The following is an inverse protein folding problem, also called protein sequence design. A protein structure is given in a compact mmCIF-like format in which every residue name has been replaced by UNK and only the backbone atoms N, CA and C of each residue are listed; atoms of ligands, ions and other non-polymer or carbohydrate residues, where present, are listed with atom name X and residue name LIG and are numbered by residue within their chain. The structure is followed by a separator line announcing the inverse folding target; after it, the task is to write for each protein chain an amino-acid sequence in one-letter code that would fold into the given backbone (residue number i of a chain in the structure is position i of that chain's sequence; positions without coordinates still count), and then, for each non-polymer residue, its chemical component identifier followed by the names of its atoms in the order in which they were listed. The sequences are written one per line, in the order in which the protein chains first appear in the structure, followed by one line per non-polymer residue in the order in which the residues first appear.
data_IF_346622956684
#
_entry.id   IF_346622956684
#
_cell.length_a   1.000
_cell.length_b   1.000
_cell.length_c   1.000
_cell.angle_alpha   90.00
_cell.angle_beta   90.00
_cell.angle_gamma   90.00
#
_symmetry.space_group_name_H-M   'P 1'
#
loop_
_entity.id
_entity.type
_entity.pdbx_description
1 polymer ?
#
# COMPACT_ATOMS: atom_id res chain seq x y z
N UNK A 1 -24.44 -1.73 3.90
CA UNK A 1 -23.90 -1.25 2.50
C UNK A 1 -22.76 -2.21 2.96
N UNK A 2 -22.32 -3.33 2.38
CA UNK A 2 -20.94 -4.24 2.63
C UNK A 2 -19.88 -3.76 1.41
N UNK A 3 -19.16 -3.18 1.32
CA UNK A 3 -17.97 -3.19 0.16
C UNK A 3 -17.75 -4.24 -0.55
N UNK A 4 -17.89 -4.10 -2.00
CA UNK A 4 -17.01 -5.38 -2.44
C UNK A 4 -15.67 -5.51 -3.06
N UNK A 5 -14.52 -5.29 -1.80
CA UNK A 5 -13.59 -5.32 -2.73
C UNK A 5 -12.96 -6.45 -3.88
N UNK A 6 -12.75 -5.66 -4.94
CA UNK A 6 -12.44 -7.49 -5.79
C UNK A 6 -11.02 -7.60 -6.01
N UNK A 7 -11.01 -8.66 -6.39
CA UNK A 7 -9.71 -9.53 -6.49
C UNK A 7 -8.77 -8.76 -7.29
N UNK A 8 -7.31 -8.62 -6.57
CA UNK A 8 -6.13 -8.42 -7.14
C UNK A 8 -4.92 -8.61 -6.59
N UNK A 9 -3.82 -8.39 -7.27
CA UNK A 9 -2.17 -8.84 -7.55
C UNK A 9 -1.44 -8.26 -6.60
N UNK A 10 -1.30 -8.68 -5.66
CA UNK A 10 -0.49 -7.63 -4.76
C UNK A 10 0.89 -7.54 -5.40
N UNK A 11 1.35 -6.33 -4.71
CA UNK A 11 3.29 -5.99 -4.70
C UNK A 11 4.05 -7.21 -5.61
N UNK A 12 4.03 -8.18 -5.03
CA UNK A 12 5.09 -9.58 -4.90
C UNK A 12 4.02 -10.41 -5.99
N UNK A 13 3.29 -10.08 -6.39
CA UNK A 13 2.10 -10.76 -8.15
C UNK A 13 1.23 -12.09 -7.27
N UNK A 14 1.11 -11.54 -6.04
CA UNK A 14 0.24 -13.09 -5.44
C UNK A 14 -1.29 -12.40 -5.87
N UNK A 15 -1.72 -13.55 -5.86
CA UNK A 15 -3.01 -13.50 -6.28
C UNK A 15 -3.92 -13.47 -5.12
N UNK A 16 -4.87 -12.20 -4.67
CA UNK A 16 -5.40 -11.99 -3.65
C UNK A 16 -7.09 -12.23 -4.11
N UNK A 17 -7.70 -13.10 -3.70
CA UNK A 17 -9.28 -13.00 -3.92
C UNK A 17 -9.69 -11.56 -3.70
N UNK A 18 -10.77 -11.43 -4.05
CA UNK A 18 -12.10 -10.47 -3.62
C UNK A 18 -12.40 -10.55 -2.41
N UNK A 19 -12.56 -10.00 -1.79
CA UNK A 19 -13.61 -10.25 -0.52
C UNK A 19 -14.54 -9.42 -0.06
N UNK A 20 -15.64 -9.87 0.05
CA UNK A 20 -16.87 -8.35 1.28
C UNK A 20 -16.62 -8.32 2.45
N UNK A 21 -16.10 -6.90 2.61
CA UNK A 21 -16.15 -6.40 4.00
C UNK A 21 -17.53 -5.83 4.88
N UNK A 22 -17.58 -6.45 6.03
CA UNK A 22 -16.12 -6.59 7.03
C UNK A 22 -15.90 -8.21 6.70
N UNK A 23 -14.54 -8.33 7.21
CA UNK A 23 -14.01 -9.64 7.16
C UNK A 23 -14.47 -10.29 8.24
N UNK A 24 -14.97 -11.15 8.64
CA UNK A 24 -15.53 -12.16 9.55
C UNK A 24 -14.14 -12.76 10.70
N UNK A 25 -14.96 -11.79 11.66
CA UNK A 25 -13.84 -11.94 13.22
C UNK A 25 -12.84 -10.17 12.96
N UNK A 26 -13.45 -9.36 12.19
CA UNK A 26 -12.56 -8.30 12.18
C UNK A 26 -13.48 -7.18 12.31
N UNK A 27 -12.87 -5.80 12.11
CA UNK A 27 -14.15 -4.74 12.59
C UNK A 27 -15.74 -4.54 12.01
N UNK A 28 -16.55 -5.07 12.88
CA UNK A 28 -17.98 -4.77 12.15
C UNK A 28 -17.94 -3.35 11.44
N UNK A 29 -17.54 -2.07 11.71
CA UNK A 29 -17.40 -0.83 10.82
C UNK A 29 -16.49 -0.55 9.99
N UNK A 30 -15.79 -1.34 9.68
CA UNK A 30 -14.65 -1.23 8.28
C UNK A 30 -15.52 -2.12 7.08
N UNK A 31 -17.04 -1.62 6.85
CA UNK A 31 -17.82 -1.61 5.71
C UNK A 31 -16.87 -1.43 4.54
N UNK A 32 -16.26 -0.78 4.17
CA UNK A 32 -15.47 -0.14 2.97
C UNK A 32 -14.21 -0.44 2.64
N UNK A 33 -14.05 -0.90 1.43
CA UNK A 33 -12.82 -0.86 0.40
C UNK A 33 -11.49 -0.02 0.49
N UNK A 34 -10.58 -0.13 1.14
CA UNK A 34 -9.32 1.13 0.80
C UNK A 34 -8.38 0.60 0.86
N UNK A 35 -6.69 1.40 0.59
CA UNK A 35 -5.94 1.03 0.41
C UNK A 35 -5.51 1.38 -1.33
N UNK A 36 -5.07 0.43 -1.78
CA UNK A 36 -4.28 0.39 -3.14
C UNK A 36 -5.47 -0.35 -4.13
N UNK A 37 -4.26 -0.05 -5.30
CA UNK A 37 -4.57 -1.31 -6.19
C UNK A 37 -4.14 -2.65 -6.00
N UNK A 38 -2.59 -2.46 -5.71
CA UNK A 38 -2.19 -3.88 -5.17
C UNK A 38 -2.16 -4.02 -3.62
N UNK A 39 -2.70 -3.21 -2.96
CA UNK A 39 -3.20 -3.38 -1.57
C UNK A 39 -3.99 -3.26 -0.75
N UNK A 40 -5.58 -4.06 -1.11
CA UNK A 40 -6.42 -3.65 -0.38
C UNK A 40 -7.15 -4.28 1.30
N UNK A 41 -7.62 -3.44 1.59
CA UNK A 41 -8.01 -3.87 2.91
C UNK A 41 -9.50 -3.21 3.66
N UNK A 42 -10.29 -3.67 4.52
CA UNK A 42 -11.45 -3.05 4.64
C UNK A 42 -10.99 -2.48 5.86
N UNK A 43 -11.52 -0.89 6.11
CA UNK A 43 -11.58 0.11 6.52
C UNK A 43 -13.42 0.56 6.70
N UNK A 44 -13.12 1.70 7.86
CA UNK A 44 -14.36 2.54 8.36
C UNK A 44 -14.55 3.26 7.21
N UNK A 45 -13.39 4.24 6.25
CA UNK A 45 -13.58 5.53 5.51
C UNK A 45 -13.71 5.15 4.50
N UNK A 46 -15.05 5.80 3.85
CA UNK A 46 -15.45 5.68 2.36
C UNK A 46 -14.20 6.15 1.30
N UNK A 47 -13.19 7.06 2.29
CA UNK A 47 -12.61 8.08 1.17
C UNK A 47 -11.03 7.61 0.85
N UNK A 48 -10.96 6.54 1.13
CA UNK A 48 -9.46 5.74 1.53
C UNK A 48 -9.01 4.97 0.64
N UNK A 49 -9.96 5.26 -0.47
CA UNK A 49 -9.48 4.30 -1.58
C UNK A 49 -8.37 4.96 -2.97
N UNK A 50 -7.04 4.57 -3.00
CA UNK A 50 -6.63 5.23 -4.43
C UNK A 50 -6.69 4.35 -5.40
N UNK A 51 -6.87 4.79 -6.47
CA UNK A 51 -7.03 3.39 -7.52
C UNK A 51 -5.28 3.35 -8.52
N UNK A 52 -4.19 3.90 -7.33
CA UNK A 52 -3.19 3.61 -8.05
C UNK A 52 -2.19 2.10 -7.13
N UNK A 53 -0.95 1.92 -8.25
CA UNK A 53 -0.10 1.01 -7.24
C UNK A 53 0.70 1.57 -6.15
N UNK A 54 0.82 1.27 -5.11
CA UNK A 54 1.46 1.88 -4.01
C UNK A 54 3.14 2.17 -4.42
N UNK A 55 3.63 1.60 -5.73
CA UNK A 55 4.78 1.27 -6.04
C UNK A 55 4.95 2.79 -7.25
N UNK A 56 4.04 3.30 -7.55
CA UNK A 56 4.01 4.27 -8.46
C UNK A 56 4.31 5.63 -7.51
N UNK A 57 3.58 5.48 -5.73
CA UNK A 57 3.62 6.78 -4.70
C UNK A 57 5.58 6.89 -4.86
N UNK A 58 6.05 5.25 -4.46
CA UNK A 58 7.63 5.53 -4.77
C UNK A 58 8.32 6.03 -6.02
N UNK A 59 7.88 5.82 -7.13
CA UNK A 59 8.67 6.30 -8.18
C UNK A 59 8.53 7.38 -8.23
N UNK A 60 7.08 8.36 -8.19
CA UNK A 60 7.05 10.00 -8.17
C UNK A 60 7.80 10.14 -7.24
N UNK A 61 8.55 9.82 -6.12
CA UNK A 61 9.78 10.24 -5.03
C UNK A 61 10.70 9.95 -6.54
N UNK A 62 11.34 9.09 -6.84
CA UNK A 62 12.27 8.70 -7.68
C UNK A 62 12.63 9.91 -8.84
N UNK A 63 11.47 10.02 -9.31
CA UNK A 63 11.33 10.84 -10.97
C UNK A 63 11.26 12.35 -10.45
N UNK A 64 10.87 13.12 -9.41
CA UNK A 64 11.13 14.26 -8.63
C UNK A 64 12.26 14.23 -8.16
N UNK A 65 13.40 13.71 -7.51
CA UNK A 65 14.57 13.57 -7.36
C UNK A 65 15.46 13.47 -8.29
N UNK A 66 15.14 12.76 -9.72
CA UNK A 66 15.47 12.94 -11.23
C UNK A 66 15.75 14.20 -11.89
N UNK A 67 14.91 14.93 -11.38
CA UNK A 67 15.40 16.80 -12.12
C UNK A 67 16.64 16.89 -11.10
N UNK A 68 17.05 16.08 -10.01
CA UNK A 68 18.77 16.93 -9.23
C UNK A 68 19.49 16.35 -10.46
N UNK A 69 20.47 17.44 -10.63
CA UNK A 69 21.85 16.94 -11.83
C UNK A 69 22.33 15.62 -11.15
N UNK A 70 22.48 14.59 -11.11
CA UNK A 70 23.73 14.11 -11.42
C UNK A 70 24.69 14.47 -10.50
N UNK A 71 24.74 14.00 -9.44
CA UNK A 71 26.18 13.72 -8.97
C UNK A 71 26.06 12.67 -7.19
N UNK A 72 26.66 11.99 -7.09
CA UNK A 72 26.01 11.02 -5.76
C UNK A 72 25.93 9.48 -6.17
N UNK A 73 27.02 8.98 -6.61
CA UNK A 73 26.94 7.22 -6.33
C UNK A 73 27.41 7.35 -4.91
N UNK A 74 26.30 5.99 -4.64
CA UNK A 74 26.99 5.67 -3.26
C UNK A 74 26.57 4.31 -2.61
N UNK A 75 26.62 3.72 -2.24
CA UNK A 75 26.74 1.96 -2.36
C UNK A 75 25.31 1.61 -1.62
N UNK A 76 23.89 1.09 -1.33
CA UNK A 76 23.43 0.33 -0.54
C UNK A 76 24.07 -0.05 0.96
N UNK A 77 23.77 0.65 1.69
CA UNK A 77 23.95 0.21 3.06
C UNK A 77 22.53 -0.02 3.57
N UNK A 78 22.78 -1.62 3.95
CA UNK A 78 21.70 -2.32 5.01
C UNK A 78 21.89 -1.89 6.21
N UNK A 79 20.91 -1.01 6.56
CA UNK A 79 20.91 -0.37 7.98
C UNK A 79 19.80 -1.52 8.84
N UNK A 80 20.10 -3.03 8.88
CA UNK A 80 19.57 -3.37 10.41
C UNK A 80 19.92 -2.23 11.45
N UNK A 81 17.95 -1.47 11.58
CA UNK A 81 18.58 -0.27 12.99
C UNK A 81 17.54 -0.77 13.72
N UNK A 82 17.60 -1.82 14.32
CA UNK A 82 16.87 -2.18 15.65
C UNK A 82 16.89 -0.62 16.04
N UNK A 83 15.48 -0.72 16.94
CA UNK A 83 14.83 0.43 17.58
C UNK A 83 14.96 -0.33 19.04
N UNK A 84 16.38 0.16 19.43
CA UNK A 84 16.60 0.21 21.09
C UNK A 84 17.03 1.36 21.65
N UNK A 85 16.08 2.01 21.84
CA UNK A 85 16.21 3.14 23.09
C UNK A 85 14.83 3.28 23.41
N UNK A 86 14.33 3.00 24.86
CA UNK A 86 14.52 3.93 26.18
C UNK A 86 14.98 2.30 27.40
#
# INVERSE_FOLDING_TARGET
MSAECTSYYSADNVFVNGSSCPKAGGDARAAFCCGFNDIKYCCDDPNSFFPYEYGYMWWLRYVRDLHKPLMVGFAPIFLDSQETTT
#
